data_IF_291636852408
#
_entry.id   IF_291636852408
#
_cell.length_a   1.000
_cell.length_b   1.000
_cell.length_c   1.000
_cell.angle_alpha   90.00
_cell.angle_beta   90.00
_cell.angle_gamma   90.00
#
_symmetry.space_group_name_H-M   'P 1'
#
loop_
_entity.id
_entity.type
_entity.pdbx_description
1 polymer ?
#
# COMPACT_ATOMS: atom_id res chain seq x y z
N UNK A 1 -13.82 -15.37 -22.24
CA UNK A 1 -14.48 -14.09 -21.22
C UNK A 1 -13.51 -14.68 -19.99
N UNK A 2 -12.48 -13.72 -19.95
CA UNK A 2 -11.65 -13.62 -18.84
C UNK A 2 -12.13 -13.25 -17.72
N UNK A 3 -12.24 -14.20 -16.71
CA UNK A 3 -13.09 -14.01 -15.07
C UNK A 3 -12.29 -12.49 -14.89
N UNK A 4 -12.63 -11.63 -14.62
CA UNK A 4 -11.72 -10.86 -13.49
C UNK A 4 -12.68 -10.38 -12.66
N UNK A 5 -12.40 -11.73 -11.92
CA UNK A 5 -12.65 -11.97 -10.63
C UNK A 5 -11.48 -11.15 -9.89
N UNK A 6 -12.47 -10.24 -9.10
CA UNK A 6 -11.58 -9.27 -8.08
C UNK A 6 -10.32 -9.70 -7.45
N UNK A 7 -9.08 -10.21 -7.78
CA UNK A 7 -8.18 -10.51 -7.08
C UNK A 7 -8.06 -9.86 -5.85
N UNK A 8 -7.82 -10.25 -4.57
CA UNK A 8 -7.58 -9.09 -3.67
C UNK A 8 -6.33 -10.15 -3.00
N UNK A 9 -5.60 -9.40 -2.56
CA UNK A 9 -4.20 -9.95 -1.84
C UNK A 9 -4.48 -9.58 -0.21
N UNK A 10 -4.38 -11.03 0.25
CA UNK A 10 -4.47 -11.11 2.31
C UNK A 10 -3.33 -10.37 2.86
N UNK A 11 -3.49 -10.11 3.87
CA UNK A 11 -2.23 -9.19 4.50
C UNK A 11 -0.99 -9.51 4.37
N UNK A 12 -0.84 -10.95 4.82
CA UNK A 12 0.10 -11.58 4.83
C UNK A 12 1.00 -11.77 3.38
N UNK A 13 0.14 -11.92 2.23
CA UNK A 13 0.38 -11.82 0.90
C UNK A 13 1.19 -10.40 0.55
N UNK A 14 0.68 -9.34 1.13
CA UNK A 14 1.36 -7.83 0.95
C UNK A 14 2.58 -7.86 1.64
N UNK A 15 2.27 -8.20 2.80
CA UNK A 15 3.60 -8.51 3.15
C UNK A 15 4.67 -8.89 2.76
N UNK A 16 4.63 -10.13 2.38
CA UNK A 16 5.76 -10.76 1.23
C UNK A 16 5.92 -9.91 0.10
N UNK A 17 5.47 -9.29 -0.25
CA UNK A 17 5.46 -8.40 -1.42
C UNK A 17 6.50 -7.33 -1.34
N UNK A 18 6.03 -6.63 -0.10
CA UNK A 18 6.67 -6.13 0.46
C UNK A 18 7.71 -6.32 0.90
N UNK A 19 8.28 -7.51 1.25
CA UNK A 19 9.56 -7.50 1.70
C UNK A 19 10.51 -8.23 0.80
N UNK A 20 10.02 -8.40 -0.70
CA UNK A 20 10.55 -8.63 -1.81
C UNK A 20 11.04 -7.50 -2.65
N UNK A 21 10.49 -6.08 -2.32
CA UNK A 21 11.30 -4.91 -2.95
C UNK A 21 12.26 -4.65 -2.66
N UNK A 22 13.11 -4.41 -3.36
CA UNK A 22 14.89 -3.20 -3.14
C UNK A 22 14.53 -2.21 -2.72
N UNK A 23 13.88 -1.32 -3.48
CA UNK A 23 13.51 0.08 -3.40
C UNK A 23 12.56 0.24 -2.27
N UNK A 24 13.41 1.92 -1.58
CA UNK A 24 12.36 2.48 -0.70
C UNK A 24 10.97 2.55 -1.44
N UNK A 25 10.66 3.29 -2.58
CA UNK A 25 9.64 3.62 -3.41
C UNK A 25 8.57 2.64 -3.71
N UNK A 26 9.24 1.26 -4.17
CA UNK A 26 8.50 0.48 -4.59
C UNK A 26 7.60 -0.19 -3.65
N UNK A 27 8.27 -0.27 -2.17
CA UNK A 27 7.60 -0.59 -0.77
C UNK A 27 6.73 0.46 -0.72
N UNK A 28 6.87 1.67 -0.79
CA UNK A 28 5.57 3.33 -0.73
C UNK A 28 4.50 2.88 -1.57
N UNK A 29 4.86 2.53 -2.82
CA UNK A 29 3.77 2.16 -3.68
C UNK A 29 2.41 1.05 -3.23
N UNK A 30 3.39 0.12 -3.00
CA UNK A 30 3.16 -1.20 -1.99
C UNK A 30 1.73 -0.88 -1.04
N UNK A 31 2.36 0.01 -0.08
CA UNK A 31 1.88 0.66 1.01
C UNK A 31 0.60 1.20 1.27
N UNK A 32 0.89 1.97 0.14
CA UNK A 32 -0.37 3.59 -0.45
C UNK A 32 -1.14 2.63 -0.61
N UNK A 33 -1.43 1.81 -1.56
CA UNK A 33 -1.90 0.79 -2.34
C UNK A 33 -2.67 -0.13 -1.15
N UNK A 34 -2.74 -0.91 -0.72
CA UNK A 34 -2.52 -1.75 0.35
C UNK A 34 -3.26 -1.46 1.12
N UNK A 35 -3.00 -0.58 1.81
CA UNK A 35 -3.45 0.19 3.50
C UNK A 35 -3.80 1.38 3.63
N UNK A 36 -3.97 1.99 2.38
CA UNK A 36 -4.50 3.26 2.19
C UNK A 36 -5.53 3.35 1.27
N UNK A 37 -5.52 2.42 0.23
CA UNK A 37 -6.79 2.44 -0.86
C UNK A 37 -6.40 2.93 -1.56
N UNK A 38 -5.51 3.75 -1.78
CA UNK A 38 -4.93 4.43 -2.94
C UNK A 38 -5.14 3.62 -4.41
N UNK A 39 -5.44 4.91 -5.49
CA UNK A 39 -5.82 4.10 -6.69
C UNK A 39 -4.03 4.80 -7.07
N UNK A 40 -3.84 3.70 -8.12
CA UNK A 40 -2.36 4.21 -8.72
C UNK A 40 -2.19 5.63 -9.09
N UNK A 41 -2.75 5.87 -9.98
CA UNK A 41 -2.96 7.56 -10.14
C UNK A 41 -3.28 8.72 -9.26
N UNK A 42 -3.42 8.16 -7.94
CA UNK A 42 -3.32 9.43 -6.79
C UNK A 42 -2.29 8.96 -6.14
N UNK A 43 -1.57 7.81 -6.00
CA UNK A 43 -0.45 7.49 -5.64
C UNK A 43 0.70 7.99 -5.86
N UNK A 44 0.44 8.20 -7.37
CA UNK A 44 1.57 9.13 -8.73
C UNK A 44 1.45 10.25 -8.44
N UNK A 45 0.73 11.16 -7.57
CA UNK A 45 -0.07 12.56 -7.13
C UNK A 45 0.36 12.77 -6.15
N UNK A 46 0.52 11.98 -5.39
CA UNK A 46 0.70 12.12 -3.65
C UNK A 46 1.81 13.06 -3.53
N UNK A 47 1.98 13.88 -2.54
CA UNK A 47 3.07 14.80 -1.95
C UNK A 47 3.39 14.72 -0.11
N UNK A 48 4.54 14.62 -0.12
CA UNK A 48 4.90 14.43 1.55
C UNK A 48 4.20 15.44 2.15
N UNK A 49 4.04 16.77 1.50
CA UNK A 49 3.15 17.93 2.79
C UNK A 49 1.88 17.54 2.76
N UNK A 50 1.04 16.76 2.12
CA UNK A 50 -0.20 16.46 2.10
C UNK A 50 -0.48 14.75 3.68
N UNK A 51 0.90 14.42 4.05
CA UNK A 51 1.17 13.54 4.68
C UNK A 51 1.02 14.34 6.27
N UNK A 52 0.09 13.79 7.13
CA UNK A 52 -0.23 13.86 8.47
C UNK A 52 0.38 12.51 9.37
N UNK A 53 1.43 13.29 10.61
CA UNK A 53 2.10 12.21 11.54
C UNK A 53 0.85 11.73 12.27
N UNK A 54 0.12 10.56 12.56
CA UNK A 54 -0.09 9.92 13.67
C UNK A 54 0.65 8.86 14.39
N UNK A 55 0.67 8.85 15.60
CA UNK A 55 1.08 7.71 16.45
C UNK A 55 -0.43 7.24 16.82
N UNK A 56 -0.30 5.69 16.91
CA UNK A 56 -1.04 4.43 17.19
C UNK A 56 -0.83 4.15 17.98
N UNK A 57 -1.77 4.76 19.31
CA UNK A 57 -1.83 4.06 20.55
C UNK A 57 -2.19 2.66 20.56
N UNK A 58 -1.46 1.88 20.24
CA UNK A 58 -1.73 0.61 20.66
C UNK A 58 -2.76 0.39 22.20
N UNK A 59 -3.66 0.75 22.36
CA UNK A 59 -4.19 -0.29 23.55
C UNK A 59 -4.19 -1.71 23.49
N UNK A 60 -2.83 -1.78 24.15
CA UNK A 60 -2.72 -3.07 25.18
C UNK A 60 -3.78 -3.89 26.04
#
# INVERSE_FOLDING_TARGET
MVNQSKVWLSKDQVETLEKSCKRLKDRCIIQLGAWSGLRAYEIAKAKVGELREYTVEENL
#
